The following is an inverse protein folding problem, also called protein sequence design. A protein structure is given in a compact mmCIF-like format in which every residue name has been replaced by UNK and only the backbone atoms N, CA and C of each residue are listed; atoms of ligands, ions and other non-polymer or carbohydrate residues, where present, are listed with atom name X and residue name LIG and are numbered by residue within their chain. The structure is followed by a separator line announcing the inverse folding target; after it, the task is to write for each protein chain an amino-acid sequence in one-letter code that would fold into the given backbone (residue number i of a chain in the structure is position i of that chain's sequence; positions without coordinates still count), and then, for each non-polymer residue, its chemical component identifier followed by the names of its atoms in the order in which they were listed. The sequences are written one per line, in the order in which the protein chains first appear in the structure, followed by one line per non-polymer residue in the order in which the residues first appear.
data_IF_494863818930
#
_entry.id   IF_494863818930
#
_cell.length_a   1.000
_cell.length_b   1.000
_cell.length_c   1.000
_cell.angle_alpha   90.00
_cell.angle_beta   90.00
_cell.angle_gamma   90.00
#
_symmetry.space_group_name_H-M   'P 1'
#
loop_
_entity.id
_entity.type
_entity.pdbx_description
1 polymer ?
#
# COMPACT_ATOMS: atom_id res chain seq x y z
N UNK A 1 8.53 0.81 4.99
CA UNK A 1 8.62 0.61 3.80
C UNK A 1 8.92 1.81 2.59
N UNK A 2 9.89 1.77 1.58
CA UNK A 2 9.84 2.88 0.90
C UNK A 2 9.88 2.06 -0.77
N UNK A 3 8.87 3.11 -1.22
CA UNK A 3 9.23 2.28 -3.37
C UNK A 3 10.45 3.60 -3.91
N UNK A 4 10.93 3.43 -4.52
CA UNK A 4 11.92 4.18 -5.15
C UNK A 4 11.56 4.12 -6.67
N UNK A 5 11.51 5.06 -7.08
CA UNK A 5 10.71 4.91 -8.68
C UNK A 5 11.56 5.73 -9.36
N UNK A 6 11.79 5.60 -10.89
CA UNK A 6 12.15 6.52 -11.66
C UNK A 6 10.87 7.17 -12.38
N UNK A 7 11.02 8.63 -13.17
CA UNK A 7 9.98 9.08 -13.60
C UNK A 7 9.73 8.42 -15.02
N UNK A 8 8.65 8.00 -15.41
CA UNK A 8 7.99 7.97 -16.48
C UNK A 8 7.28 8.94 -17.05
N UNK A 9 6.68 9.63 -16.39
CA UNK A 9 5.86 10.51 -17.54
C UNK A 9 4.92 11.55 -16.38
N UNK A 10 5.16 12.65 -16.86
CA UNK A 10 4.02 13.82 -15.94
C UNK A 10 2.94 13.98 -16.85
N UNK A 11 1.68 13.80 -16.18
CA UNK A 11 0.25 14.09 -17.10
C UNK A 11 -0.31 14.99 -16.30
N UNK A 12 -0.52 16.19 -17.18
CA UNK A 12 -1.20 17.54 -16.91
C UNK A 12 -2.54 17.65 -17.10
N UNK A 13 -3.27 17.47 -16.01
CA UNK A 13 -4.49 17.35 -16.26
C UNK A 13 -5.45 19.05 -15.75
N UNK A 14 -6.26 19.23 -15.84
CA UNK A 14 -6.63 20.55 -15.61
C UNK A 14 -7.16 21.41 -13.86
N UNK A 15 -7.71 20.19 -13.10
CA UNK A 15 -7.64 20.33 -12.21
C UNK A 15 -6.41 19.34 -11.15
N UNK A 16 -5.50 18.10 -11.68
CA UNK A 16 -4.68 17.73 -11.09
C UNK A 16 -3.69 17.61 -12.26
N UNK A 17 -2.72 16.86 -11.55
CA UNK A 17 -0.76 16.39 -12.25
C UNK A 17 -0.94 15.41 -11.77
N UNK A 18 -0.81 14.38 -12.54
CA UNK A 18 -0.21 12.93 -11.63
C UNK A 18 0.98 12.45 -12.33
N UNK A 19 2.13 12.40 -11.54
CA UNK A 19 3.39 11.40 -12.05
C UNK A 19 3.34 10.22 -12.26
N UNK A 20 3.80 9.68 -13.45
CA UNK A 20 3.77 8.28 -13.27
C UNK A 20 4.78 8.23 -13.54
N UNK A 21 5.56 7.30 -12.62
CA UNK A 21 6.64 6.54 -12.21
C UNK A 21 6.80 4.91 -12.38
N UNK A 22 7.95 4.48 -12.81
CA UNK A 22 8.20 2.87 -12.92
C UNK A 22 8.62 2.63 -11.64
N UNK A 23 8.56 1.56 -10.93
CA UNK A 23 8.87 1.12 -9.86
C UNK A 23 9.93 0.26 -10.35
N UNK A 24 11.97 1.04 -9.39
CA UNK A 24 12.56 0.40 -9.79
C UNK A 24 13.02 -0.75 -8.62
N UNK A 25 13.19 0.07 -7.34
CA UNK A 25 13.07 -0.54 -5.89
C UNK A 25 12.21 -0.63 -5.03
N UNK A 26 11.90 -1.98 -4.35
CA UNK A 26 11.12 -1.81 -2.47
C UNK A 26 12.10 -1.82 -1.65
N UNK A 27 12.39 -0.93 -0.75
CA UNK A 27 13.02 -1.46 0.51
C UNK A 27 12.44 -1.42 2.16
N UNK A 28 12.19 -2.28 2.80
CA UNK A 28 11.32 -2.14 4.09
C UNK A 28 12.53 -2.66 4.83
N UNK A 29 12.24 -2.06 6.42
CA UNK A 29 12.98 -2.85 7.27
C UNK A 29 12.72 -4.59 7.75
N UNK A 30 13.48 -4.86 8.35
CA UNK A 30 13.68 -6.69 8.42
C UNK A 30 12.25 -6.37 9.34
N UNK A 31 11.86 -5.77 10.12
CA UNK A 31 10.83 -6.11 11.64
C UNK A 31 9.38 -6.14 10.63
N UNK A 32 9.30 -5.49 10.07
CA UNK A 32 7.92 -5.61 8.86
C UNK A 32 7.81 -6.26 7.85
N UNK A 33 8.79 -7.41 7.86
CA UNK A 33 8.56 -8.73 7.16
C UNK A 33 8.09 -9.87 8.22
N UNK A 34 7.10 -10.92 7.48
CA UNK A 34 6.85 -12.24 8.53
C UNK A 34 7.63 -13.19 8.02
N UNK A 35 7.85 -14.19 8.22
CA UNK A 35 8.95 -15.23 8.46
C UNK A 35 9.11 -16.08 7.19
N UNK A 36 8.26 -16.01 5.79
CA UNK A 36 8.62 -15.63 4.64
C UNK A 36 9.23 -14.62 4.10
N UNK A 37 9.79 -13.67 4.36
CA UNK A 37 10.61 -12.58 4.20
C UNK A 37 9.22 -11.77 3.37
N UNK A 38 7.94 -11.58 3.72
CA UNK A 38 7.09 -10.55 2.71
C UNK A 38 6.72 -9.68 3.73
N UNK A 39 6.28 -8.97 3.34
CA UNK A 39 5.55 -7.46 3.60
C UNK A 39 4.60 -8.20 5.07
N UNK A 40 4.10 -7.66 6.46
CA UNK A 40 3.21 -7.85 7.15
C UNK A 40 3.07 -6.51 7.30
N UNK A 41 1.05 -6.16 6.68
CA UNK A 41 1.10 -5.10 6.60
C UNK A 41 0.47 -4.88 8.44
N UNK A 42 0.27 -5.58 9.24
CA UNK A 42 -0.10 -5.67 10.40
C UNK A 42 1.44 -4.61 11.57
N UNK A 43 2.21 -5.01 10.95
CA UNK A 43 3.59 -4.39 11.37
C UNK A 43 4.16 -3.47 10.79
N UNK A 44 3.43 -2.61 9.60
CA UNK A 44 3.74 -1.66 8.53
C UNK A 44 3.84 -0.49 8.86
N UNK A 45 2.59 -0.58 9.72
CA UNK A 45 2.16 0.90 10.56
C UNK A 45 1.31 1.70 9.62
N UNK A 46 0.64 1.11 8.02
CA UNK A 46 -0.09 1.96 7.51
C UNK A 46 -1.57 2.84 8.37
N UNK A 47 -1.32 3.86 7.60
CA UNK A 47 -2.39 5.01 8.12
C UNK A 47 -3.29 5.24 7.16
N UNK A 48 -4.55 5.49 7.34
CA UNK A 48 -5.59 6.00 6.09
C UNK A 48 -6.08 7.49 6.78
N UNK A 49 -6.06 8.04 5.65
CA UNK A 49 -6.37 9.45 5.68
C UNK A 49 -8.00 9.37 5.57
N UNK A 50 -8.82 9.93 6.16
CA UNK A 50 -10.37 10.49 5.78
C UNK A 50 -10.47 11.82 5.59
N UNK A 51 -10.47 11.99 4.77
CA UNK A 51 -11.22 13.41 4.04
C UNK A 51 -11.91 14.50 4.45
N UNK A 52 -13.02 13.57 5.31
CA UNK A 52 -14.28 14.20 5.76
C UNK A 52 -13.72 15.20 6.99
N UNK A 53 -13.09 14.30 7.47
CA UNK A 53 -12.79 14.67 8.86
C UNK A 53 -11.39 15.20 8.93
N UNK A 54 -10.29 15.26 7.84
CA UNK A 54 -9.04 15.32 8.28
C UNK A 54 -8.30 14.70 9.03
N UNK A 55 -8.92 13.80 9.62
CA UNK A 55 -8.23 12.86 10.23
C UNK A 55 -7.46 11.76 9.90
N UNK A 56 -6.34 10.92 10.63
CA UNK A 56 -6.04 9.81 10.34
C UNK A 56 -6.03 8.64 11.08
N UNK A 57 -6.55 7.53 10.78
CA UNK A 57 -6.54 6.43 11.39
C UNK A 57 -5.86 4.95 11.05
N UNK A 58 -5.81 4.43 12.12
CA UNK A 58 -4.78 2.89 11.80
C UNK A 58 -5.39 2.23 11.35
N UNK A 59 -4.49 1.40 10.63
CA UNK A 59 -5.34 0.13 10.13
C UNK A 59 -5.66 -0.92 10.69
N UNK A 60 -6.91 -1.45 10.09
CA UNK A 60 -7.64 -2.19 11.24
C UNK A 60 -6.69 -3.86 10.91
N UNK A 61 -7.69 -4.92 11.46
CA UNK A 61 -7.15 -6.07 11.91
C UNK A 61 -7.54 -6.61 10.65
N UNK A 62 -6.56 -8.14 9.53
CA UNK A 62 -6.80 -8.78 8.84
C UNK A 62 -8.43 -9.52 8.96
N UNK A 63 -8.94 -9.31 7.82
CA UNK A 63 -10.54 -9.93 7.85
C UNK A 63 -10.51 -10.85 7.09
N UNK A 64 -9.83 -11.28 6.06
CA UNK A 64 -9.74 -12.37 5.09
C UNK A 64 -8.37 -12.56 4.20
N UNK A 65 -8.68 -13.63 3.70
CA UNK A 65 -7.73 -13.75 2.27
C UNK A 65 -8.17 -13.92 1.04
N UNK A 66 -7.76 -12.77 0.22
CA UNK A 66 -8.00 -12.42 -1.00
C UNK A 66 -7.68 -14.12 -2.09
N UNK A 67 -8.61 -14.20 -2.99
CA UNK A 67 -8.49 -15.11 -4.15
C UNK A 67 -8.43 -16.98 -2.97
N UNK A 68 -8.96 -16.28 -1.97
CA UNK A 68 -9.10 -17.96 -0.78
C UNK A 68 -10.35 -18.18 -0.20
N UNK A 69 -11.11 -17.08 0.24
CA UNK A 69 -12.03 -17.01 1.17
C UNK A 69 -13.58 -17.22 0.72
N UNK A 70 -13.69 -16.87 -0.84
CA UNK A 70 -14.38 -17.19 -1.89
C UNK A 70 -14.79 -18.82 -2.32
N UNK A 71 -13.90 -19.63 -2.44
CA UNK A 71 -13.70 -20.96 -2.42
C UNK A 71 -14.78 -22.11 -1.71
N UNK A 72 -15.08 -21.22 -0.96
CA UNK A 72 -16.14 -22.43 0.32
C UNK A 72 -17.46 -22.48 -0.44
N UNK A 73 -17.43 -21.63 -1.29
CA UNK A 73 -18.84 -20.76 -2.10
C UNK A 73 -19.09 -21.81 -3.05
N UNK A 74 -18.21 -22.11 -3.58
CA UNK A 74 -18.02 -22.87 -5.12
C UNK A 74 -17.83 -24.08 -5.34
#
# INVERSE_FOLDING_TARGET
MVIECRLAEIVEGTNFTTVLARIVNVAADEFVLNEQGRLDAAKNGLIFYDSFSNSYFSLGEKVGKAWGEGRKFV
#
